data_IF_134787967806
#
_entry.id   IF_134787967806
#
_cell.length_a   1.000
_cell.length_b   1.000
_cell.length_c   1.000
_cell.angle_alpha   90.00
_cell.angle_beta   90.00
_cell.angle_gamma   90.00
#
_symmetry.space_group_name_H-M   'P 1'
#
loop_
_entity.id
_entity.type
_entity.pdbx_description
1 polymer ?
#
# COMPACT_ATOMS: atom_id res chain seq x y z
N UNK A 1 4.66 4.94 -0.14
CA UNK A 1 5.27 6.07 1.27
C UNK A 1 3.95 5.47 1.99
N UNK A 2 4.42 5.06 2.98
CA UNK A 2 3.62 4.17 4.37
C UNK A 2 2.93 5.31 4.77
N UNK A 3 1.39 6.16 4.70
CA UNK A 3 0.78 6.94 5.45
C UNK A 3 0.05 5.92 6.75
N UNK A 4 0.78 5.03 7.18
CA UNK A 4 0.50 4.75 8.24
C UNK A 4 0.60 5.80 9.87
N UNK A 5 1.53 6.57 9.45
CA UNK A 5 1.60 7.41 10.70
C UNK A 5 0.62 8.13 10.74
N UNK A 6 0.14 8.35 12.24
CA UNK A 6 -0.94 8.88 12.70
C UNK A 6 -1.18 10.42 12.32
N UNK A 7 0.14 10.69 12.47
CA UNK A 7 0.10 12.43 12.07
C UNK A 7 0.66 12.80 10.34
N UNK A 8 0.26 11.87 9.76
CA UNK A 8 0.85 12.95 8.18
C UNK A 8 -0.69 13.21 7.68
N UNK A 9 0.48 14.47 6.73
CA UNK A 9 -0.45 14.91 6.29
C UNK A 9 -0.44 14.99 4.78
N UNK A 10 -0.95 14.87 3.69
CA UNK A 10 -0.43 14.66 2.07
C UNK A 10 -0.63 16.34 1.57
N UNK A 11 0.50 16.28 0.59
CA UNK A 11 0.35 17.56 0.09
C UNK A 11 0.05 16.84 -1.68
N UNK A 12 -0.82 17.84 -2.45
CA UNK A 12 -0.86 17.34 -3.60
C UNK A 12 -0.66 19.01 -4.10
N UNK A 13 -0.49 17.85 -5.94
CA UNK A 13 -0.01 18.77 -6.65
C UNK A 13 -0.95 18.77 -7.54
N UNK A 14 -1.58 19.89 -8.17
CA UNK A 14 -2.82 20.06 -8.52
C UNK A 14 -2.60 20.38 -10.26
N UNK A 15 -2.97 19.96 -10.95
CA UNK A 15 -2.19 20.61 -12.47
C UNK A 15 -3.65 20.45 -13.67
N UNK A 16 -4.12 21.68 -14.13
CA UNK A 16 -5.06 21.48 -15.28
C UNK A 16 -4.92 20.60 -16.51
N UNK A 17 -5.85 19.47 -16.55
CA UNK A 17 -6.29 18.29 -17.56
C UNK A 17 -5.54 19.38 -18.86
N UNK A 18 -5.76 20.19 -19.31
CA UNK A 18 -5.31 20.99 -20.64
C UNK A 18 -4.44 22.15 -20.48
N UNK A 19 -3.10 22.03 -19.73
CA UNK A 19 -2.76 23.05 -19.49
C UNK A 19 -1.07 22.46 -20.88
N UNK A 20 -1.06 23.71 -21.21
CA UNK A 20 -0.38 23.78 -22.29
C UNK A 20 1.00 24.09 -21.94
N UNK A 21 1.31 24.77 -20.93
CA UNK A 21 2.58 25.24 -20.66
C UNK A 21 3.41 23.78 -20.06
N UNK A 22 4.25 24.09 -20.91
CA UNK A 22 5.52 22.70 -20.86
C UNK A 22 6.21 22.49 -19.77
N UNK A 23 5.98 23.80 -19.30
CA UNK A 23 7.44 23.55 -17.98
C UNK A 23 6.31 22.84 -16.57
N UNK A 24 5.16 23.52 -16.44
CA UNK A 24 4.82 22.56 -15.95
C UNK A 24 4.73 21.09 -15.96
N UNK A 25 4.53 20.60 -17.06
CA UNK A 25 4.65 18.91 -17.30
C UNK A 25 6.16 18.67 -17.12
N UNK A 26 7.48 19.18 -17.08
CA UNK A 26 8.54 18.50 -16.69
C UNK A 26 8.62 18.92 -15.10
N UNK A 27 8.42 20.18 -14.62
CA UNK A 27 8.22 20.02 -13.09
C UNK A 27 7.47 18.75 -12.42
N UNK A 28 6.20 18.66 -12.95
CA UNK A 28 5.56 17.22 -12.52
C UNK A 28 6.25 16.01 -13.18
N UNK A 29 6.80 15.88 -13.88
CA UNK A 29 7.62 14.49 -14.21
C UNK A 29 9.25 14.71 -12.92
N UNK A 30 9.63 15.51 -13.24
CA UNK A 30 10.59 15.41 -12.34
C UNK A 30 10.37 15.24 -10.45
N UNK A 31 9.18 16.30 -10.26
CA UNK A 31 8.51 15.78 -8.60
C UNK A 31 8.19 14.39 -8.56
N UNK A 32 7.88 13.82 -9.26
CA UNK A 32 7.62 11.97 -9.25
C UNK A 32 8.64 11.43 -9.61
N UNK A 33 9.47 11.37 -10.52
CA UNK A 33 10.61 11.20 -10.30
C UNK A 33 11.32 10.58 -9.14
N UNK A 34 12.24 9.51 -9.54
CA UNK A 34 13.46 9.45 -8.14
C UNK A 34 14.36 11.01 -7.91
N UNK A 35 14.77 11.23 -8.66
CA UNK A 35 15.22 12.63 -8.39
C UNK A 35 14.71 13.60 -7.32
N UNK A 36 13.31 13.86 -7.97
CA UNK A 36 12.41 14.68 -7.31
C UNK A 36 12.47 14.15 -5.76
N UNK A 37 11.51 12.68 -5.96
CA UNK A 37 11.72 12.19 -4.67
C UNK A 37 13.14 12.35 -3.86
N UNK A 38 14.25 12.33 -3.99
CA UNK A 38 15.68 12.31 -3.25
C UNK A 38 15.61 13.86 -2.82
N UNK A 39 15.01 15.33 -3.43
CA UNK A 39 14.98 16.31 -3.20
C UNK A 39 13.99 16.13 -2.07
N UNK A 40 12.65 15.65 -1.96
CA UNK A 40 11.63 15.67 -1.08
C UNK A 40 12.25 14.84 0.36
N UNK A 41 12.76 13.64 0.20
CA UNK A 41 13.70 13.40 1.02
C UNK A 41 14.34 14.17 1.85
N UNK A 42 15.55 15.39 1.43
CA UNK A 42 16.44 15.56 2.05
C UNK A 42 15.54 17.39 2.68
N UNK A 43 14.67 17.45 2.66
CA UNK A 43 13.94 18.46 2.80
C UNK A 43 13.18 18.24 3.76
N UNK A 44 13.21 17.50 4.67
CA UNK A 44 12.97 16.39 5.47
C UNK A 44 10.86 16.21 5.21
N UNK A 45 10.72 16.29 4.37
CA UNK A 45 9.53 15.59 3.74
C UNK A 45 9.24 13.83 3.70
N UNK A 46 8.39 13.32 4.12
CA UNK A 46 8.43 12.10 3.58
C UNK A 46 8.54 11.54 2.04
N UNK A 47 9.14 11.45 1.40
CA UNK A 47 9.45 10.94 0.47
C UNK A 47 8.10 9.49 -0.53
N UNK A 48 8.15 9.35 -1.51
CA UNK A 48 7.45 8.21 -2.40
C UNK A 48 7.90 7.22 -3.01
N UNK A 49 9.79 7.42 -2.24
CA UNK A 49 9.88 5.70 -2.51
C UNK A 49 9.66 4.86 -1.78
N UNK A 50 9.49 3.65 -2.93
CA UNK A 50 9.88 2.12 -2.01
C UNK A 50 10.81 1.84 -1.48
N UNK A 51 10.82 1.53 0.11
CA UNK A 51 11.84 0.78 0.56
C UNK A 51 11.36 0.37 1.38
N UNK A 52 12.03 -1.26 2.09
CA UNK A 52 11.63 -2.08 3.22
C UNK A 52 11.54 -1.01 4.05
N UNK A 53 9.95 -1.54 4.85
CA UNK A 53 9.56 -1.09 5.94
C UNK A 53 10.21 -1.48 6.92
N UNK A 54 10.89 -0.85 7.78
CA UNK A 54 12.19 -1.15 9.20
C UNK A 54 10.92 -2.22 9.82
N UNK A 55 11.48 -3.46 10.37
CA UNK A 55 10.98 -4.62 11.17
C UNK A 55 9.72 -3.56 12.25
N UNK A 56 8.69 -3.60 12.61
CA UNK A 56 7.84 -2.94 13.42
C UNK A 56 7.74 -3.66 14.29
N UNK A 57 8.12 -3.20 16.02
CA UNK A 57 7.34 -3.45 16.98
C UNK A 57 6.39 -4.25 16.90
N UNK A 58 5.17 -3.41 16.35
CA UNK A 58 3.82 -3.40 16.84
C UNK A 58 3.40 -4.82 15.63
N UNK A 59 4.12 -5.37 14.62
CA UNK A 59 3.78 -6.17 13.65
C UNK A 59 4.40 -7.39 14.65
N UNK A 60 5.90 -7.59 15.72
CA UNK A 60 5.62 -8.42 16.42
C UNK A 60 4.93 -8.89 17.50
N UNK A 61 4.00 -7.58 18.01
CA UNK A 61 2.82 -8.10 19.73
C UNK A 61 2.24 -8.71 18.45
N UNK A 62 1.69 -8.73 17.45
CA UNK A 62 0.78 -9.37 16.43
C UNK A 62 0.90 -11.07 16.45
N UNK A 63 2.04 -11.29 16.42
CA UNK A 63 2.55 -12.93 16.91
C UNK A 63 1.92 -13.12 17.95
N UNK A 64 1.48 -12.08 18.57
CA UNK A 64 1.21 -12.77 20.41
C UNK A 64 -0.69 -13.63 20.48
N UNK A 65 -1.00 -12.86 19.06
CA UNK A 65 -2.64 -13.48 19.43
C UNK A 65 -2.84 -14.82 18.62
N UNK A 66 -3.23 -15.37 19.56
CA UNK A 66 -3.01 -16.98 19.08
C UNK A 66 -4.30 -17.23 18.06
N UNK A 67 -4.95 -16.45 17.82
CA UNK A 67 -6.35 -16.36 16.51
C UNK A 67 -5.66 -15.79 15.48
N UNK A 68 -4.45 -14.84 15.40
CA UNK A 68 -3.72 -14.72 14.25
C UNK A 68 -3.56 -15.68 12.77
N UNK A 69 -4.11 -15.62 11.72
CA UNK A 69 -3.85 -16.38 10.85
C UNK A 69 -2.72 -16.77 10.34
N UNK A 70 -2.24 -18.43 10.30
CA UNK A 70 -1.01 -18.88 10.27
C UNK A 70 -0.11 -18.11 9.14
N UNK A 71 -0.59 -17.95 7.90
CA UNK A 71 -0.11 -17.44 6.68
C UNK A 71 0.08 -15.74 6.80
N UNK A 72 -0.60 -14.96 7.22
CA UNK A 72 -0.37 -13.80 7.84
C UNK A 72 1.11 -13.62 9.05
N UNK A 73 1.06 -14.72 9.81
CA UNK A 73 2.11 -14.32 10.80
C UNK A 73 3.51 -15.07 10.44
N UNK A 74 3.29 -16.15 9.15
CA UNK A 74 4.44 -16.57 8.73
C UNK A 74 5.07 -15.37 8.32
N UNK A 75 4.26 -14.46 7.52
CA UNK A 75 4.73 -13.42 6.76
C UNK A 75 5.38 -12.79 7.45
N UNK A 76 4.70 -12.30 8.73
CA UNK A 76 5.38 -11.07 9.55
C UNK A 76 6.80 -12.01 9.97
N UNK A 77 6.63 -12.90 10.33
CA UNK A 77 8.32 -13.60 10.70
C UNK A 77 9.79 -13.48 9.93
N UNK A 78 8.89 -13.70 8.58
CA UNK A 78 9.99 -14.01 7.54
C UNK A 78 9.90 -13.11 6.37
N UNK A 79 8.86 -12.29 5.80
CA UNK A 79 9.03 -11.52 4.94
C UNK A 79 9.03 -10.24 5.30
N UNK A 80 9.50 -9.25 3.99
CA UNK A 80 9.25 -8.04 4.32
C UNK A 80 8.67 -7.18 3.55
N UNK A 81 8.30 -6.30 4.55
CA UNK A 81 6.92 -5.45 4.14
C UNK A 81 7.91 -4.33 3.10
N UNK A 82 6.90 -4.04 2.25
CA UNK A 82 7.22 -2.84 1.21
C UNK A 82 7.09 -1.33 2.26
N UNK A 83 6.97 -0.15 1.90
CA UNK A 83 6.47 1.12 2.42
C UNK A 83 5.35 1.53 1.47
N UNK A 84 4.84 0.55 0.56
CA UNK A 84 3.66 1.18 -0.19
C UNK A 84 2.51 0.50 -0.19
N UNK A 85 1.29 0.94 0.02
CA UNK A 85 0.34 0.55 0.51
C UNK A 85 -0.82 1.16 -0.63
N UNK A 86 -1.80 0.06 -0.71
CA UNK A 86 -3.18 0.41 -1.63
C UNK A 86 -4.46 0.92 -0.90
N UNK A 87 -4.73 2.27 -1.17
CA UNK A 87 -6.10 2.12 -0.24
C UNK A 87 -7.61 1.91 -0.93
N UNK A 88 -8.30 1.75 -0.23
CA UNK A 88 -9.75 1.52 -1.07
C UNK A 88 -11.13 2.50 -0.42
N UNK A 89 -12.03 3.06 -1.29
CA UNK A 89 -13.33 3.34 -0.83
C UNK A 89 -13.99 2.30 -0.32
N UNK A 90 -14.63 3.02 0.49
CA UNK A 90 -15.88 1.83 1.62
C UNK A 90 -16.47 0.69 0.19
N UNK A 91 -16.96 -0.37 0.24
CA UNK A 91 -17.30 -1.43 -0.41
C UNK A 91 -16.78 -1.40 -1.88
N UNK A 92 -15.57 -0.51 -1.96
CA UNK A 92 -14.68 -0.94 -3.43
C UNK A 92 -13.77 -1.52 -3.26
N UNK A 93 -13.15 -2.03 -4.09
CA UNK A 93 -12.05 -3.04 -5.14
C UNK A 93 -11.43 -1.99 -5.74
N UNK A 94 -11.72 -1.27 -6.38
CA UNK A 94 -11.23 -0.37 -7.61
C UNK A 94 -9.75 0.43 -7.04
N UNK A 95 -8.91 0.32 -7.86
CA UNK A 95 -7.68 1.41 -7.49
C UNK A 95 -7.82 2.73 -8.20
N UNK A 96 -7.49 4.24 -7.08
CA UNK A 96 -7.90 5.23 -7.88
C UNK A 96 -6.51 5.44 -8.86
N UNK A 97 -6.90 6.74 -9.15
CA UNK A 97 -5.78 7.28 -9.78
C UNK A 97 -4.42 7.70 -9.21
N UNK A 98 -4.27 7.50 -7.96
CA UNK A 98 -3.35 7.19 -6.77
C UNK A 98 -2.64 6.31 -6.97
N UNK A 99 -3.47 4.81 -6.64
CA UNK A 99 -3.46 3.58 -6.76
C UNK A 99 -2.73 2.73 -7.91
N UNK A 100 -3.24 3.36 -9.08
CA UNK A 100 -2.35 3.18 -10.46
C UNK A 100 -0.92 3.81 -10.32
N UNK A 101 -0.80 5.04 -10.10
CA UNK A 101 0.64 5.69 -10.00
C UNK A 101 1.50 4.91 -8.84
N UNK A 102 0.66 5.06 -7.46
CA UNK A 102 2.08 4.22 -6.88
C UNK A 102 1.94 2.65 -7.24
N UNK A 103 1.43 1.74 -8.14
CA UNK A 103 1.32 0.50 -8.73
C UNK A 103 2.23 0.71 -9.81
N UNK A 104 2.35 1.68 -10.80
CA UNK A 104 3.32 1.84 -11.67
C UNK A 104 5.11 2.60 -10.23
N UNK A 105 5.09 2.61 -9.98
CA UNK A 105 6.44 3.00 -8.94
C UNK A 105 6.73 1.55 -8.50
N UNK A 106 5.57 0.43 -7.94
CA UNK A 106 6.00 -0.77 -7.19
C UNK A 106 6.47 -1.46 -8.32
N UNK A 107 5.85 -1.19 -9.47
CA UNK A 107 6.10 -2.59 -11.07
C UNK A 107 8.13 -1.66 -11.40
N UNK A 108 8.11 -0.64 -10.82
CA UNK A 108 9.68 -0.33 -11.34
C UNK A 108 10.52 -0.74 -10.74
N UNK A 109 10.18 -1.20 -8.97
CA UNK A 109 10.84 -1.32 -7.88
C UNK A 109 11.06 -2.82 -8.13
N UNK A 110 9.81 -3.86 -8.29
CA UNK A 110 10.02 -4.82 -8.15
C UNK A 110 10.68 -5.48 -9.30
N UNK A 111 10.61 -4.76 -10.69
CA UNK A 111 11.34 -5.25 -11.92
C UNK A 111 12.73 -5.37 -11.60
N UNK A 112 13.24 -4.17 -10.73
CA UNK A 112 14.79 -4.58 -10.16
C UNK A 112 15.07 -5.58 -8.97
N UNK A 113 14.02 -6.87 -8.73
CA UNK A 113 13.58 -7.38 -7.31
C UNK A 113 13.37 -8.63 -7.94
N UNK A 114 13.23 -9.01 -9.20
CA UNK A 114 12.75 -10.33 -9.74
C UNK A 114 12.57 -11.70 -9.24
N UNK A 115 13.94 -11.69 -8.32
CA UNK A 115 14.38 -13.01 -7.76
C UNK A 115 13.33 -13.44 -6.23
N UNK A 116 12.55 -12.13 -6.48
CA UNK A 116 11.89 -12.16 -4.87
C UNK A 116 10.21 -12.52 -5.31
N UNK A 117 9.45 -13.55 -3.93
CA UNK A 117 8.38 -13.84 -4.28
C UNK A 117 7.26 -12.82 -3.71
N UNK A 118 6.42 -12.31 -4.17
CA UNK A 118 5.58 -11.30 -3.72
C UNK A 118 4.07 -11.38 -3.12
N UNK A 119 4.05 -11.10 -2.17
CA UNK A 119 2.77 -11.49 -1.16
C UNK A 119 2.41 -10.38 -0.90
N UNK A 120 0.42 -10.17 -1.37
CA UNK A 120 -0.84 -9.31 -1.22
C UNK A 120 -1.12 -9.35 -0.20
N UNK A 121 -1.59 -8.71 0.92
CA UNK A 121 -2.08 -8.80 2.31
C UNK A 121 -3.17 -7.74 2.46
N UNK A 122 -4.70 -7.96 1.95
CA UNK A 122 -5.44 -7.30 2.39
C UNK A 122 -6.32 -6.89 4.02
N UNK A 123 -6.62 -5.57 3.63
CA UNK A 123 -7.44 -5.40 5.19
C UNK A 123 -8.99 -4.44 4.72
N UNK A 124 -9.50 -4.84 5.76
CA UNK A 124 -10.86 -3.96 5.74
C UNK A 124 -10.74 -2.67 6.95
N UNK A 125 -11.78 -1.80 7.47
CA UNK A 125 -12.34 -1.64 8.44
C UNK A 125 -13.26 -2.43 9.19
N UNK A 126 -13.67 -2.22 10.69
CA UNK A 126 -14.48 -2.79 11.46
C UNK A 126 -15.66 -2.76 11.01
N UNK A 127 -16.50 -1.88 10.08
CA UNK A 127 -17.98 -1.78 9.32
C UNK A 127 -18.54 -3.19 8.36
N UNK A 128 -19.82 -3.73 8.94
CA UNK A 128 -20.37 -4.81 8.49
C UNK A 128 -19.80 -6.23 9.24
N UNK A 129 -20.17 -6.93 8.37
CA UNK A 129 -19.93 -8.01 8.99
C UNK A 129 -18.31 -9.13 8.72
N UNK A 130 -18.42 -10.02 9.68
CA UNK A 130 -17.23 -10.55 9.40
C UNK A 130 -16.80 -11.22 8.40
N UNK A 131 -17.68 -12.10 7.83
CA UNK A 131 -17.20 -13.11 6.18
C UNK A 131 -17.52 -12.05 5.40
N UNK A 132 -18.22 -11.41 5.57
CA UNK A 132 -17.74 -9.89 4.42
C UNK A 132 -16.78 -9.55 4.16
N UNK A 133 -16.49 -8.81 5.19
CA UNK A 133 -14.60 -8.40 5.62
C UNK A 133 -13.47 -8.85 4.93
N UNK A 134 -13.93 -10.67 5.63
CA UNK A 134 -12.82 -11.49 4.90
C UNK A 134 -12.88 -11.45 3.14
N UNK A 135 -13.72 -11.67 2.73
CA UNK A 135 -13.95 -11.89 1.25
C UNK A 135 -13.49 -10.02 0.81
N UNK A 136 -13.71 -8.78 0.81
CA UNK A 136 -13.42 -7.53 0.61
C UNK A 136 -12.18 -7.25 0.54
N UNK A 137 -11.49 -7.90 1.82
CA UNK A 137 -9.76 -8.17 2.10
C UNK A 137 -9.33 -8.71 0.51
N UNK A 138 -9.62 -9.79 0.57
CA UNK A 138 -9.79 -10.92 -0.20
C UNK A 138 -9.38 -9.78 -1.90
N UNK A 139 -10.32 -9.55 -1.97
CA UNK A 139 -10.82 -9.21 -3.48
C UNK A 139 -9.91 -7.70 -3.88
N UNK A 140 -9.33 -6.60 -2.60
CA UNK A 140 -9.01 -6.06 -2.90
C UNK A 140 -7.88 -6.29 -3.17
N UNK A 141 -6.84 -7.09 -2.55
CA UNK A 141 -5.37 -7.71 -2.97
C UNK A 141 -5.39 -8.73 -4.05
N UNK A 142 -6.67 -9.64 -4.69
CA UNK A 142 -6.93 -9.98 -5.95
C UNK A 142 -7.10 -9.06 -6.61
N UNK A 143 -7.04 -7.77 -6.66
CA UNK A 143 -7.11 -6.37 -7.58
C UNK A 143 -5.68 -5.64 -7.94
N UNK A 144 -5.30 -5.74 -6.63
CA UNK A 144 -3.65 -5.52 -7.12
C UNK A 144 -3.07 -6.66 -7.62
N UNK A 145 -3.05 -7.62 -7.23
CA UNK A 145 -2.58 -8.86 -7.95
C UNK A 145 -2.98 -8.81 -8.98
N UNK A 146 -3.93 -8.83 -9.49
CA UNK A 146 -4.32 -8.66 -11.53
C UNK A 146 -3.57 -7.74 -11.85
N UNK A 147 -3.40 -6.56 -11.57
CA UNK A 147 -2.48 -5.50 -12.30
C UNK A 147 -1.35 -5.57 -11.97
N UNK A 148 -0.78 -6.25 -11.00
CA UNK A 148 0.62 -6.86 -11.45
C UNK A 148 1.01 -7.56 -12.23
N UNK A 149 -0.03 -8.64 -12.35
CA UNK A 149 -0.01 -9.53 -13.40
C UNK A 149 -0.34 -9.07 -14.80
N UNK A 150 -0.96 -8.38 -14.96
CA UNK A 150 -1.05 -7.48 -16.35
C UNK A 150 0.23 -6.92 -16.43
N UNK A 151 1.37 -6.67 -15.54
CA UNK A 151 2.48 -5.79 -16.29
C UNK A 151 3.52 -6.49 -16.00
N UNK A 152 3.44 -8.54 -16.09
CA UNK A 152 4.24 -9.74 -15.86
C UNK A 152 5.04 -9.62 -14.68
N UNK A 153 4.12 -9.32 -13.44
CA UNK A 153 4.80 -10.07 -12.60
C UNK A 153 4.02 -11.03 -11.91
N UNK A 154 4.97 -11.73 -11.34
CA UNK A 154 4.18 -12.80 -10.56
C UNK A 154 3.43 -12.81 -9.14
N UNK A 155 2.99 -12.83 -8.33
CA UNK A 155 2.09 -12.74 -7.17
C UNK A 155 2.37 -14.30 -6.50
N UNK A 156 3.11 -14.84 -6.02
CA UNK A 156 3.35 -15.79 -5.09
C UNK A 156 1.59 -15.91 -4.17
N UNK A 157 1.62 -14.76 -3.45
CA UNK A 157 0.04 -15.31 -2.49
C UNK A 157 -0.03 -14.18 -2.36
N UNK A 158 -1.95 -14.67 -2.02
CA UNK A 158 -2.59 -13.19 -1.94
C UNK A 158 -3.89 -13.61 -0.38
N UNK A 159 -3.64 -13.03 0.49
CA UNK A 159 -4.11 -13.68 1.76
C UNK A 159 -4.81 -12.29 1.93
N UNK A 160 -6.29 -12.73 2.26
CA UNK A 160 -7.25 -11.51 2.95
C UNK A 160 -7.56 -12.28 4.01
N UNK A 161 -6.67 -11.01 5.38
CA UNK A 161 -7.00 -10.74 6.66
C UNK A 161 -8.28 -10.15 7.43
N UNK A 162 -8.94 -9.56 6.47
CA UNK A 162 -9.99 -8.76 6.90
C UNK A 162 -9.73 -7.74 7.91
N UNK A 163 -10.94 -7.33 8.79
CA UNK A 163 -11.09 -6.34 10.02
C UNK A 163 -10.08 -7.06 11.31
N UNK A 164 -9.41 -7.93 11.45
CA UNK A 164 -8.98 -8.30 12.37
C UNK A 164 -7.44 -7.37 12.64
N UNK A 165 -6.96 -6.41 12.20
CA UNK A 165 -5.65 -5.97 12.12
C UNK A 165 -5.70 -4.27 11.74
N UNK A 166 -6.22 -3.35 12.73
CA UNK A 166 -6.40 -2.36 12.10
C UNK A 166 -5.19 -1.44 12.51
N UNK A 167 -4.77 -0.54 11.35
CA UNK A 167 -3.65 0.26 12.03
C UNK A 167 -4.41 1.84 13.09
N UNK A 168 -5.14 2.24 12.49
CA UNK A 168 -5.96 3.38 12.80
C UNK A 168 -7.21 3.14 13.76
N UNK A 169 -8.27 4.26 14.27
CA UNK A 169 -9.25 3.90 15.14
C UNK A 169 -10.43 3.88 13.88
N UNK A 170 -10.72 2.95 14.13
CA UNK A 170 -12.40 2.88 13.14
C UNK A 170 -13.84 3.55 13.98
N UNK A 171 -13.23 4.81 14.53
CA UNK A 171 -14.28 5.91 15.07
C UNK A 171 -14.48 7.10 14.14
N UNK A 172 -13.29 7.34 12.97
CA UNK A 172 -12.91 8.25 12.56
C UNK A 172 -13.05 7.64 10.90
N UNK A 173 -13.64 8.46 9.93
CA UNK A 173 -13.64 8.03 8.43
C UNK A 173 -11.82 7.97 8.21
N UNK A 174 -10.98 9.35 8.37
CA UNK A 174 -9.93 9.25 8.41
C UNK A 174 -9.23 7.57 8.76
N UNK A 175 -9.40 7.36 10.07
CA UNK A 175 -8.88 5.70 10.50
C UNK A 175 -9.43 4.69 9.33
N UNK A 176 -10.68 5.28 8.92
CA UNK A 176 -11.51 3.54 8.30
C UNK A 176 -10.50 3.86 7.10
N UNK A 177 -10.47 4.52 6.49
CA UNK A 177 -9.61 4.80 5.35
C UNK A 177 -8.28 3.95 5.91
N UNK A 178 -7.71 4.32 6.08
CA UNK A 178 -6.00 3.84 6.50
C UNK A 178 -6.23 2.26 6.88
N UNK A 179 -7.24 1.17 7.47
CA UNK A 179 -7.51 0.13 7.81
C UNK A 179 -7.85 -0.73 6.52
N UNK A 180 -8.88 0.09 5.89
CA UNK A 180 -8.95 -0.66 4.15
C UNK A 180 -7.30 -0.17 3.27
N UNK A 181 -7.16 -1.43 3.44
CA UNK A 181 -5.80 -1.19 2.81
C UNK A 181 -5.38 -2.70 2.33
N UNK A 182 -4.40 -2.72 1.24
CA UNK A 182 -3.70 -3.79 0.58
C UNK A 182 -1.74 -3.76 1.05
N UNK A 183 -0.91 -4.41 1.75
CA UNK A 183 -0.17 -4.00 1.81
C UNK A 183 0.93 -4.96 1.23
N UNK A 184 1.64 -4.96 0.88
CA UNK A 184 2.62 -5.53 -0.14
C UNK A 184 3.71 -6.33 0.52
N UNK A 185 4.36 -7.28 0.56
CA UNK A 185 5.35 -8.39 1.10
C UNK A 185 6.28 -8.90 0.05
N UNK A 186 7.44 -9.36 0.32
CA UNK A 186 8.36 -9.46 -0.47
C UNK A 186 9.31 -10.82 0.20
N UNK A 187 9.21 -12.23 -0.23
CA UNK A 187 10.31 -12.55 0.40
C UNK A 187 11.81 -12.93 -0.77
#
# INVERSE_FOLDING_TARGET
ATEDYSLARRLFLYVRANSENPYMRDFIEFALSFKGQEVVAQTGFVDMTIRFFPSNPELKSVLRDPNVRKQYANLIQEGKRLSTNFRFHPADARLDNRGVKDLERLVEFLKNNLDKKIVLVGFTDSAGDYEFNQKLALERAKSVGKELSARGLVVAEVIGVGQERNIASNETESGRAKNRRVEVWIY
#
